data_IF_872954705449
#
_entry.id   IF_872954705449
#
_cell.length_a   1.000
_cell.length_b   1.000
_cell.length_c   1.000
_cell.angle_alpha   90.00
_cell.angle_beta   90.00
_cell.angle_gamma   90.00
#
_symmetry.space_group_name_H-M   'P 1'
#
loop_
_entity.id
_entity.type
_entity.pdbx_description
1 polymer ?
#
# COMPACT_ATOMS: atom_id res chain seq x y z
N UNK A 1 -9.36 -7.14 -4.66
CA UNK A 1 -10.92 -6.09 -5.04
C UNK A 1 -10.16 -4.73 -5.73
N UNK A 2 -10.99 -3.80 -6.01
CA UNK A 2 -10.83 -2.56 -6.60
C UNK A 2 -11.37 -1.20 -6.24
N UNK A 3 -10.24 -0.17 -5.64
CA UNK A 3 -10.94 0.91 -4.75
C UNK A 3 -10.77 1.84 -5.76
N UNK A 4 -11.59 2.78 -6.16
CA UNK A 4 -11.55 4.01 -6.92
C UNK A 4 -10.99 5.12 -6.28
N UNK A 5 -10.21 5.88 -5.91
CA UNK A 5 -9.70 7.30 -5.26
C UNK A 5 -9.83 8.26 -6.71
N UNK A 6 -9.41 9.49 -6.17
CA UNK A 6 -9.41 10.95 -7.09
C UNK A 6 -7.50 10.57 -7.10
N UNK A 7 -7.63 11.21 -8.08
CA UNK A 7 -5.98 11.60 -8.06
C UNK A 7 -5.29 11.98 -7.30
N UNK A 8 -5.69 13.38 -6.53
CA UNK A 8 -5.32 14.23 -5.69
C UNK A 8 -5.03 13.28 -4.49
N UNK A 9 -6.37 12.50 -3.77
CA UNK A 9 -6.25 11.62 -2.80
C UNK A 9 -5.21 10.79 -2.63
N UNK A 10 -4.90 9.83 -4.14
CA UNK A 10 -4.26 8.91 -3.82
C UNK A 10 -2.67 9.56 -3.74
N UNK A 11 -2.58 10.55 -4.72
CA UNK A 11 -0.86 11.08 -4.29
C UNK A 11 -0.56 11.45 -2.82
N UNK A 12 -1.87 12.43 -2.54
CA UNK A 12 -1.33 12.67 -0.79
C UNK A 12 -1.30 11.93 0.04
N UNK A 13 -2.34 10.37 -0.02
CA UNK A 13 -1.95 9.15 0.49
C UNK A 13 -0.18 8.35 0.45
N UNK A 14 0.40 8.17 -0.66
CA UNK A 14 1.52 7.78 -0.97
C UNK A 14 2.57 9.09 -0.81
N UNK A 15 2.00 10.41 -0.61
CA UNK A 15 3.13 11.27 -0.83
C UNK A 15 3.72 11.48 -1.73
N UNK A 16 3.16 11.81 -2.81
CA UNK A 16 3.65 11.95 -3.90
C UNK A 16 2.79 13.31 -4.66
N UNK A 17 3.22 13.97 -5.35
CA UNK A 17 2.73 14.98 -6.45
C UNK A 17 1.58 14.25 -6.99
N UNK A 18 0.66 15.07 -7.43
CA UNK A 18 -0.66 14.33 -8.09
C UNK A 18 -0.12 14.88 -9.94
N UNK A 19 0.59 16.28 -9.78
CA UNK A 19 0.75 16.18 -11.17
C UNK A 19 1.99 15.73 -11.80
N UNK A 20 2.70 16.26 -12.78
CA UNK A 20 3.92 15.52 -13.48
C UNK A 20 4.10 14.14 -13.58
N UNK A 21 5.22 13.46 -13.91
CA UNK A 21 5.86 12.13 -14.45
C UNK A 21 6.46 11.22 -12.99
N UNK A 22 5.98 10.57 -12.80
CA UNK A 22 6.17 10.17 -11.32
C UNK A 22 4.73 9.29 -10.68
N UNK A 23 3.69 9.96 -10.68
CA UNK A 23 2.65 9.18 -10.66
C UNK A 23 2.07 8.76 -11.94
N UNK A 24 1.01 7.16 -12.05
CA UNK A 24 0.65 6.90 -13.07
C UNK A 24 -0.58 7.32 -12.78
N UNK A 25 -1.70 7.51 -11.38
CA UNK A 25 -2.67 7.70 -11.08
C UNK A 25 -3.24 6.11 -10.66
N UNK A 26 -2.51 5.19 -10.88
CA UNK A 26 -2.93 4.02 -9.68
C UNK A 26 -1.70 3.32 -8.95
N UNK A 27 -1.86 2.21 -7.95
CA UNK A 27 -1.56 1.69 -6.77
C UNK A 27 -2.01 0.61 -6.98
N UNK A 28 -0.92 -0.73 -6.81
CA UNK A 28 -1.13 -1.75 -6.65
C UNK A 28 -1.05 -2.37 -4.77
N UNK A 29 -1.95 -2.79 -4.84
CA UNK A 29 -1.98 -3.04 -2.93
C UNK A 29 -1.89 -4.44 -2.58
N UNK A 30 -0.60 -5.03 -1.49
CA UNK A 30 -0.25 -5.79 -0.81
C UNK A 30 -1.62 -5.69 0.88
N UNK A 31 -1.84 -6.71 1.02
CA UNK A 31 -2.91 -6.73 1.99
C UNK A 31 -2.30 -7.56 3.10
N UNK A 32 -1.72 -6.91 4.01
CA UNK A 32 -0.48 -7.85 5.39
C UNK A 32 -1.70 -7.95 6.25
N UNK A 33 -1.33 -9.43 7.09
CA UNK A 33 -1.93 -9.50 8.04
C UNK A 33 -1.95 -9.08 9.61
N UNK A 34 -0.26 -8.73 9.74
CA UNK A 34 0.40 -8.21 10.62
C UNK A 34 0.88 -6.50 10.07
N UNK A 35 0.89 -5.61 11.19
CA UNK A 35 2.39 -4.39 11.26
C UNK A 35 3.18 -5.40 10.88
N UNK A 36 3.57 -5.91 11.53
CA UNK A 36 4.90 -6.85 11.24
C UNK A 36 5.25 -7.33 9.92
N UNK A 37 3.94 -7.80 9.52
CA UNK A 37 3.92 -8.42 8.01
C UNK A 37 4.29 -7.19 7.07
N UNK A 38 3.45 -5.86 7.70
CA UNK A 38 3.84 -4.84 6.35
C UNK A 38 5.27 -4.25 6.46
N UNK A 39 6.05 -4.42 7.30
CA UNK A 39 7.19 -3.85 7.59
C UNK A 39 8.05 -4.99 7.00
N UNK A 40 7.98 -5.84 7.13
CA UNK A 40 8.71 -7.00 6.72
C UNK A 40 8.45 -7.33 5.06
N UNK A 41 7.83 -7.39 4.30
CA UNK A 41 7.31 -6.89 2.69
C UNK A 41 7.62 -5.91 2.57
N UNK A 42 8.02 -4.45 2.88
CA UNK A 42 8.28 -3.77 2.24
C UNK A 42 10.31 -3.69 2.47
N UNK A 43 10.79 -4.12 3.51
CA UNK A 43 12.01 -4.71 3.54
C UNK A 43 12.12 -5.48 2.55
N UNK A 44 11.29 -6.79 2.15
CA UNK A 44 12.12 -7.84 1.16
C UNK A 44 11.62 -7.03 -0.17
N UNK A 45 11.07 -5.90 -0.17
CA UNK A 45 11.09 -4.97 -1.62
C UNK A 45 11.80 -4.55 -1.51
N UNK A 46 12.30 -3.79 -0.70
CA UNK A 46 13.80 -2.94 -1.18
C UNK A 46 15.07 -3.74 -1.14
N UNK A 47 15.21 -4.81 -0.53
CA UNK A 47 16.09 -6.02 -0.53
C UNK A 47 16.30 -6.50 -2.63
N UNK A 48 15.19 -6.17 -2.88
CA UNK A 48 14.66 -6.75 -4.16
C UNK A 48 14.92 -5.85 -5.10
N UNK A 49 15.34 -4.09 -4.55
CA UNK A 49 15.42 -3.05 -5.93
C UNK A 49 14.73 -2.71 -5.49
N UNK A 50 13.42 -2.25 -4.91
CA UNK A 50 12.25 -1.62 -5.30
C UNK A 50 12.81 -0.27 -4.13
N UNK A 51 12.39 1.21 -4.03
CA UNK A 51 12.24 2.16 -3.50
C UNK A 51 11.14 2.50 -2.64
N UNK A 52 11.53 2.57 -1.69
CA UNK A 52 10.66 2.99 -0.48
C UNK A 52 10.48 4.32 -0.83
N UNK A 53 9.08 4.67 -0.85
CA UNK A 53 8.45 6.01 -1.39
C UNK A 53 7.42 6.58 0.01
N UNK A 54 6.88 6.00 0.85
CA UNK A 54 6.39 6.34 2.00
C UNK A 54 6.84 5.48 3.09
N UNK A 55 7.56 5.39 4.90
CA UNK A 55 7.72 4.66 5.13
C UNK A 55 6.58 4.27 5.64
N UNK A 56 6.29 2.95 6.41
CA UNK A 56 4.74 2.54 6.82
C UNK A 56 4.54 3.43 8.18
N UNK A 57 3.18 3.94 8.69
CA UNK A 57 2.99 3.99 9.75
C UNK A 57 1.55 4.32 10.00
N UNK A 58 1.27 4.55 11.13
CA UNK A 58 -0.45 4.25 11.77
C UNK A 58 -1.13 5.32 10.75
N UNK A 59 -2.30 4.88 9.98
CA UNK A 59 -3.36 5.92 9.08
C UNK A 59 -4.30 6.52 9.97
N UNK A 60 -4.59 7.46 10.40
CA UNK A 60 -5.93 8.03 10.97
C UNK A 60 -7.26 7.12 10.97
N UNK A 61 -7.49 5.69 10.18
CA UNK A 61 -8.54 4.84 10.43
C UNK A 61 -8.40 3.89 11.27
N UNK A 62 -6.97 3.88 11.69
CA UNK A 62 -6.65 2.94 12.35
C UNK A 62 -6.09 1.87 12.39
N UNK A 63 -5.64 1.72 10.66
CA UNK A 63 -4.19 0.29 9.87
C UNK A 63 -3.17 0.70 9.97
N UNK A 64 -2.35 0.83 9.19
CA UNK A 64 -0.97 0.63 8.95
C UNK A 64 -0.31 0.59 7.84
N UNK A 65 0.26 1.74 6.84
CA UNK A 65 0.44 1.47 5.73
C UNK A 65 1.89 2.12 5.19
N UNK A 66 2.28 1.53 4.50
CA UNK A 66 3.49 2.12 3.68
C UNK A 66 3.74 1.90 2.18
N UNK A 67 4.39 2.72 1.21
CA UNK A 67 4.39 2.67 -0.08
C UNK A 67 6.00 2.56 -0.80
N UNK A 68 5.92 1.65 -1.72
CA UNK A 68 7.49 1.57 -2.33
C UNK A 68 6.50 1.47 -3.61
N UNK A 69 8.15 1.44 -4.51
CA UNK A 69 7.92 1.67 -6.25
C UNK A 69 8.67 0.19 -6.70
N UNK A 70 8.04 -0.64 -7.24
CA UNK A 70 8.82 -1.75 -7.91
C UNK A 70 10.06 -1.33 -8.89
N UNK A 71 11.07 -1.53 -9.52
CA UNK A 71 11.77 -1.66 -10.25
C UNK A 71 11.61 -0.68 -11.49
N UNK A 72 10.31 -1.02 -11.80
CA UNK A 72 9.58 -1.14 -13.26
C UNK A 72 8.81 0.46 -13.32
N UNK A 73 8.67 0.98 -11.86
CA UNK A 73 8.18 2.21 -11.09
C UNK A 73 6.69 2.10 -10.75
N UNK A 74 6.20 0.66 -10.62
CA UNK A 74 4.87 0.33 -10.57
C UNK A 74 4.83 0.68 -9.16
N UNK A 75 3.71 1.80 -8.07
CA UNK A 75 3.19 2.48 -7.34
C UNK A 75 2.89 1.33 -6.37
N UNK A 76 3.24 0.60 -5.12
CA UNK A 76 2.66 -0.55 -4.22
C UNK A 76 2.04 0.17 -3.26
N UNK A 77 1.07 -0.24 -2.30
CA UNK A 77 1.21 0.57 -1.20
C UNK A 77 0.70 -1.26 -0.29
N UNK A 78 1.60 -1.35 0.59
CA UNK A 78 1.58 -2.47 1.96
C UNK A 78 0.82 -2.27 2.84
N UNK A 79 -0.42 -2.37 3.13
CA UNK A 79 -1.26 -1.87 4.07
C UNK A 79 -1.65 -3.06 4.92
N UNK A 80 -1.63 -2.99 6.14
CA UNK A 80 -2.56 -3.72 7.70
C UNK A 80 -3.70 -2.97 7.75
N UNK A 81 -4.91 -3.53 7.69
CA UNK A 81 -6.63 -3.59 8.36
C UNK A 81 -7.00 -4.05 9.11
N UNK A 82 -6.73 -3.56 10.44
CA UNK A 82 -6.96 -4.48 11.95
C UNK A 82 -8.70 -4.61 11.66
N UNK A 83 -9.89 -4.19 10.79
CA UNK A 83 -10.69 -4.64 10.50
C UNK A 83 -11.26 -5.50 9.65
N UNK A 84 -10.43 -6.02 8.70
CA UNK A 84 -10.36 -7.00 7.35
C UNK A 84 -10.16 -8.38 8.33
N UNK A 85 -11.13 -9.40 7.67
CA UNK A 85 -10.15 -10.15 7.77
C UNK A 85 -9.97 -11.43 6.97
N UNK A 86 -9.51 -12.07 6.58
CA UNK A 86 -9.19 -13.16 5.52
C UNK A 86 -9.41 -14.63 5.65
N UNK A 87 -10.15 -15.04 3.92
CA UNK A 87 -10.86 -16.26 4.26
C UNK A 87 -9.44 -17.41 4.10
N UNK A 88 -9.31 -18.61 3.61
CA UNK A 88 -8.76 -19.57 3.99
C UNK A 88 -7.52 -19.53 2.49
N UNK A 89 -8.22 -18.72 1.17
CA UNK A 89 -7.19 -18.57 0.31
C UNK A 89 -6.66 -17.51 0.58
N UNK A 90 -6.68 -16.40 1.33
CA UNK A 90 -6.34 -15.21 1.49
C UNK A 90 -6.65 -13.97 1.13
N UNK A 91 -7.98 -13.91 0.18
CA UNK A 91 -8.86 -13.24 0.05
C UNK A 91 -9.14 -12.65 1.48
N UNK A 92 -9.87 -11.51 0.91
CA UNK A 92 -10.24 -10.25 1.71
C UNK A 92 -11.41 -10.76 2.01
N UNK A 93 -12.22 -11.18 3.19
CA UNK A 93 -13.63 -10.60 3.91
C UNK A 93 -13.93 -9.50 3.88
N UNK A 94 -14.79 -8.49 3.12
CA UNK A 94 -15.62 -7.94 3.57
C UNK A 94 -17.35 -8.41 4.06
N UNK A 95 -16.75 -8.15 5.35
CA UNK A 95 -18.18 -8.69 6.59
C UNK A 95 -18.62 -7.60 7.09
N UNK A 96 -19.64 -7.36 7.21
CA UNK A 96 -20.31 -6.31 7.82
C UNK A 96 -19.89 -6.50 9.59
#
# INVERSE_FOLDING_TARGET
MIALWSREELAKDAGLSAAGSGFAGVALAYNARSRAEVDAVIAEAEAAGARRRKQAAETFWGGYSGYFADPDGHLWEVAHNPFWSFDADGGIRLTP
#
